data_IF_941222337925
#
_entry.id   IF_941222337925
#
_cell.length_a   1.000
_cell.length_b   1.000
_cell.length_c   1.000
_cell.angle_alpha   90.00
_cell.angle_beta   90.00
_cell.angle_gamma   90.00
#
_symmetry.space_group_name_H-M   'P 1'
#
loop_
_entity.id
_entity.type
_entity.pdbx_description
1 polymer ?
#
# COMPACT_ATOMS: atom_id res chain seq x y z
N UNK A 1 -16.65 3.71 11.13
CA UNK A 1 -15.91 4.35 9.86
C UNK A 1 -16.01 3.44 9.37
N UNK A 2 -16.56 2.94 7.70
CA UNK A 2 -15.85 2.03 6.56
C UNK A 2 -14.95 2.68 5.99
N UNK A 3 -13.31 2.65 5.78
CA UNK A 3 -12.75 2.97 5.34
C UNK A 3 -12.81 2.40 3.89
N UNK A 4 -13.83 2.94 3.02
CA UNK A 4 -13.30 1.86 1.46
C UNK A 4 -12.16 2.96 0.80
N UNK A 5 -11.09 2.73 0.89
CA UNK A 5 -10.08 2.82 0.59
C UNK A 5 -9.55 2.15 -1.01
N UNK A 6 -8.85 2.83 -1.56
CA UNK A 6 -8.13 1.52 -3.18
C UNK A 6 -6.76 2.16 -2.87
N UNK A 7 -5.87 0.30 -2.82
CA UNK A 7 -4.25 0.35 -3.69
C UNK A 7 -4.47 -0.24 -4.62
N UNK A 8 -4.05 0.89 -5.65
CA UNK A 8 -3.47 0.46 -7.05
C UNK A 8 -1.98 0.41 -6.85
N UNK A 9 -1.45 -0.87 -7.18
CA UNK A 9 -0.15 -1.10 -7.58
C UNK A 9 -0.07 -1.19 -9.17
N UNK A 10 1.11 -0.80 -9.25
CA UNK A 10 1.43 -0.91 -10.87
C UNK A 10 3.23 -1.18 -10.94
N UNK A 11 2.98 -2.18 -12.00
CA UNK A 11 4.46 -2.80 -12.53
C UNK A 11 4.25 -1.90 -13.81
N UNK A 12 5.33 -1.21 -14.18
CA UNK A 12 5.48 -0.58 -15.87
C UNK A 12 7.07 -0.82 -16.23
N UNK A 13 6.86 -1.84 -17.33
CA UNK A 13 8.36 -2.61 -18.13
C UNK A 13 8.61 -1.73 -19.10
N UNK A 14 10.14 -1.55 -19.45
CA UNK A 14 10.59 -1.01 -20.70
C UNK A 14 10.24 0.72 -20.83
N UNK A 15 10.27 1.33 -19.74
CA UNK A 15 9.36 2.86 -19.74
C UNK A 15 10.50 3.54 -20.35
N UNK A 16 10.33 4.86 -21.14
CA UNK A 16 11.11 5.68 -21.45
C UNK A 16 12.52 6.21 -20.92
N UNK A 17 13.39 6.25 -21.90
CA UNK A 17 14.79 6.54 -20.83
C UNK A 17 14.82 7.43 -20.19
N UNK A 18 14.01 8.56 -21.22
CA UNK A 18 13.96 10.14 -20.39
C UNK A 18 12.89 10.25 -19.43
N UNK A 19 12.48 9.00 -18.55
CA UNK A 19 12.06 9.14 -17.64
C UNK A 19 13.15 9.28 -16.34
N UNK A 20 14.09 8.65 -16.62
CA UNK A 20 15.25 8.40 -15.15
C UNK A 20 16.37 9.46 -15.67
N UNK A 21 16.15 10.22 -16.28
CA UNK A 21 17.53 11.51 -16.50
C UNK A 21 17.51 12.55 -15.08
N UNK A 22 16.46 12.87 -14.71
CA UNK A 22 16.66 13.31 -13.33
C UNK A 22 15.17 13.27 -12.15
N UNK A 23 15.74 12.99 -11.42
CA UNK A 23 14.57 12.50 -10.33
C UNK A 23 14.13 13.56 -9.70
N UNK A 24 14.78 14.66 -9.15
CA UNK A 24 14.20 15.81 -8.81
C UNK A 24 12.78 16.67 -9.68
N UNK A 25 13.29 16.90 -11.18
CA UNK A 25 11.98 16.33 -11.78
C UNK A 25 10.79 15.27 -11.88
N UNK A 26 11.07 14.35 -11.81
CA UNK A 26 10.69 13.54 -11.98
C UNK A 26 9.37 13.58 -10.40
N UNK A 27 9.63 13.87 -9.43
CA UNK A 27 9.31 13.99 -8.28
C UNK A 27 8.57 14.92 -8.23
N UNK A 28 8.73 16.66 -8.69
CA UNK A 28 7.90 17.83 -8.96
C UNK A 28 6.64 17.00 -10.53
N UNK A 29 7.16 16.43 -11.34
CA UNK A 29 5.93 16.03 -11.83
C UNK A 29 4.89 15.42 -11.43
N UNK A 30 5.49 14.33 -10.55
CA UNK A 30 4.29 13.47 -9.69
C UNK A 30 3.08 14.48 -8.77
N UNK A 31 4.14 15.40 -8.61
CA UNK A 31 3.80 16.04 -7.36
C UNK A 31 2.33 16.90 -8.31
N UNK A 32 2.68 17.29 -9.55
CA UNK A 32 1.78 18.09 -10.13
C UNK A 32 0.51 17.18 -10.67
N UNK A 33 1.03 15.99 -11.20
CA UNK A 33 0.02 15.10 -11.46
C UNK A 33 -0.88 15.19 -10.69
N UNK A 34 -0.42 14.54 -9.39
CA UNK A 34 -1.18 14.46 -8.62
C UNK A 34 -2.08 15.48 -7.81
N UNK A 35 -1.95 16.69 -8.06
CA UNK A 35 -2.45 17.92 -7.79
C UNK A 35 -3.68 18.12 -8.84
N UNK A 36 -3.52 17.63 -9.94
CA UNK A 36 -4.28 17.74 -10.94
C UNK A 36 -5.01 16.41 -10.88
N UNK A 37 -5.13 15.25 -10.01
CA UNK A 37 -5.62 14.73 -10.02
C UNK A 37 -6.68 15.27 -8.86
N UNK A 38 -6.72 16.05 -8.02
CA UNK A 38 -7.69 16.49 -6.89
C UNK A 38 -7.04 15.88 -5.47
N UNK A 39 -5.58 15.21 -5.60
CA UNK A 39 -4.93 14.74 -4.41
C UNK A 39 -4.07 15.76 -4.20
N UNK A 40 -4.54 16.33 -3.11
CA UNK A 40 -3.87 17.90 -1.98
C UNK A 40 -2.17 17.26 -1.33
N UNK A 41 -1.48 17.06 -2.37
CA UNK A 41 -0.03 16.57 -1.80
C UNK A 41 0.13 17.71 -0.71
N UNK A 42 0.91 16.85 0.29
CA UNK A 42 1.39 17.70 2.04
C UNK A 42 2.75 17.74 2.09
N UNK A 43 3.24 16.64 1.34
CA UNK A 43 5.24 16.01 1.06
C UNK A 43 5.32 15.41 0.36
N UNK A 44 6.46 15.76 -0.23
CA UNK A 44 7.01 14.52 -0.99
C UNK A 44 8.85 14.24 -0.59
N UNK A 45 9.18 12.99 -0.55
CA UNK A 45 10.86 12.99 -0.75
C UNK A 45 11.20 12.52 -1.78
N UNK A 46 12.39 12.08 -2.11
CA UNK A 46 13.29 10.74 -2.74
C UNK A 46 14.77 10.54 -2.13
N UNK A 47 14.98 9.11 -2.59
CA UNK A 47 16.00 9.28 -2.10
C UNK A 47 16.81 8.50 -3.63
N UNK A 48 18.12 8.28 -3.75
CA UNK A 48 19.01 7.90 -4.51
C UNK A 48 19.66 6.59 -3.88
N UNK A 49 19.43 5.45 -4.45
CA UNK A 49 19.60 4.13 -3.47
C UNK A 49 20.84 4.06 -4.34
N UNK A 50 22.01 2.70 -3.70
CA UNK A 50 23.09 1.98 -4.91
C UNK A 50 22.39 1.50 -6.01
N UNK A 51 22.85 0.83 -7.24
CA UNK A 51 22.73 0.80 -8.39
C UNK A 51 21.72 1.74 -8.73
N UNK A 52 21.97 2.81 -8.63
CA UNK A 52 21.34 3.70 -9.44
C UNK A 52 19.46 4.06 -9.54
N UNK A 53 19.28 3.08 -8.51
CA UNK A 53 17.72 2.93 -7.56
C UNK A 53 16.93 4.31 -7.57
N UNK A 54 16.09 4.67 -7.85
CA UNK A 54 15.35 5.84 -6.82
C UNK A 54 14.21 5.36 -6.13
N UNK A 55 14.02 5.58 -4.89
CA UNK A 55 12.92 5.77 -4.38
C UNK A 55 12.21 6.91 -3.89
N UNK A 56 10.83 7.28 -4.47
CA UNK A 56 9.76 8.27 -4.21
C UNK A 56 9.10 8.14 -3.59
N UNK A 57 8.11 9.12 -2.02
CA UNK A 57 7.30 9.15 -1.40
C UNK A 57 6.78 9.97 -1.61
N UNK A 58 5.69 10.00 -1.71
CA UNK A 58 4.52 11.40 -1.52
C UNK A 58 3.16 10.85 -0.83
N UNK A 59 3.56 12.19 0.24
CA UNK A 59 2.12 12.23 1.07
C UNK A 59 0.97 13.15 0.69
N UNK A 60 -0.16 12.52 0.84
CA UNK A 60 -1.45 13.72 0.36
C UNK A 60 -2.37 13.34 1.43
N UNK A 61 -3.54 14.35 1.50
CA UNK A 61 -3.97 14.46 2.69
C UNK A 61 -5.23 12.93 3.14
N UNK A 62 -5.59 12.87 1.78
CA UNK A 62 -5.88 10.84 2.23
C UNK A 62 -5.31 9.58 1.16
N UNK A 63 -3.84 10.03 1.55
CA UNK A 63 -3.07 8.31 1.14
C UNK A 63 -1.70 8.73 0.67
N UNK A 64 -1.10 8.02 0.49
CA UNK A 64 0.33 8.29 -0.54
C UNK A 64 0.62 7.25 -1.54
N UNK A 65 1.45 7.42 -2.22
CA UNK A 65 1.89 7.09 -3.33
C UNK A 65 3.42 6.89 -3.27
N UNK A 66 3.94 5.95 -3.35
CA UNK A 66 5.62 5.50 -3.53
C UNK A 66 5.80 5.09 -4.82
N UNK A 67 6.83 5.44 -5.23
CA UNK A 67 7.47 4.92 -6.56
C UNK A 67 9.38 4.55 -6.19
N UNK A 68 8.91 3.51 -6.80
CA UNK A 68 10.86 2.52 -7.63
C UNK A 68 11.20 2.52 -8.83
N UNK A 69 11.94 3.68 -9.37
CA UNK A 69 12.57 4.03 -10.53
C UNK A 69 13.85 3.02 -10.39
N UNK A 70 13.97 1.95 -11.77
CA UNK A 70 15.24 1.08 -11.91
C UNK A 70 15.55 1.45 -13.22
N UNK A 71 16.67 2.17 -13.08
CA UNK A 71 16.55 3.42 -15.02
C UNK A 71 17.41 1.54 -15.74
N UNK A 72 18.44 1.27 -15.10
CA UNK A 72 19.22 -0.31 -15.91
C UNK A 72 17.82 -1.18 -16.48
N UNK A 73 16.96 -1.34 -15.84
CA UNK A 73 15.93 -1.55 -15.88
C UNK A 73 14.87 -1.37 -16.73
N UNK A 74 14.99 -0.29 -16.67
CA UNK A 74 13.98 0.50 -17.18
C UNK A 74 12.52 0.14 -16.76
N UNK A 75 12.78 0.17 -15.58
CA UNK A 75 11.56 -0.67 -14.98
C UNK A 75 11.23 0.49 -13.92
N UNK A 76 9.84 0.48 -13.45
CA UNK A 76 9.09 1.38 -11.97
C UNK A 76 8.16 0.68 -11.60
N UNK A 77 8.20 0.47 -10.39
CA UNK A 77 7.00 -0.21 -9.84
C UNK A 77 6.42 1.25 -8.68
N UNK A 78 5.15 1.32 -8.73
CA UNK A 78 4.25 2.18 -7.91
C UNK A 78 3.22 1.88 -7.28
N UNK A 79 2.77 2.77 -6.30
CA UNK A 79 2.04 2.00 -5.52
C UNK A 79 1.28 3.12 -4.39
N UNK A 80 -0.30 3.43 -5.06
CA UNK A 80 -0.86 4.79 -4.98
C UNK A 80 -2.02 3.82 -3.84
N UNK A 81 -2.04 4.90 -2.83
CA UNK A 81 -2.85 4.26 -1.60
C UNK A 81 -4.15 5.53 -1.15
N UNK A 82 -5.39 5.32 -1.92
CA UNK A 82 -6.05 6.33 -2.38
C UNK A 82 -7.50 5.98 -0.64
N UNK A 83 -7.15 7.03 -0.16
CA UNK A 83 -8.35 6.33 1.49
C UNK A 83 -9.45 7.50 0.94
N UNK A 84 -10.18 7.78 -0.53
CA UNK A 84 -11.43 8.42 -0.80
C UNK A 84 -12.11 7.52 -1.05
N UNK A 85 -13.55 7.59 -0.87
CA UNK A 85 -14.47 6.87 -1.19
C UNK A 85 -14.86 6.99 -2.42
N UNK A 86 -14.66 8.25 -3.13
CA UNK A 86 -15.13 8.18 -4.55
C UNK A 86 -13.40 8.24 -5.72
N UNK A 87 -12.37 7.81 -5.05
CA UNK A 87 -11.34 7.39 -5.92
C UNK A 87 -11.34 6.72 -7.08
N UNK A 88 -10.43 7.42 -8.26
CA UNK A 88 -10.57 7.30 -9.23
C UNK A 88 -9.24 6.67 -9.75
N UNK A 89 -8.68 5.32 -9.29
CA UNK A 89 -7.24 4.97 -9.80
C UNK A 89 -7.27 4.52 -10.92
N UNK A 90 -8.35 4.49 -11.86
CA UNK A 90 -7.96 4.48 -13.22
C UNK A 90 -7.80 6.00 -13.87
N UNK A 91 -7.58 6.97 -13.51
CA UNK A 91 -7.18 8.10 -14.07
C UNK A 91 -5.79 8.29 -13.38
N UNK A 92 -5.57 8.08 -12.42
CA UNK A 92 -3.68 7.97 -12.22
C UNK A 92 -2.94 6.60 -13.00
N UNK A 93 -3.72 5.30 -13.14
CA UNK A 93 -2.94 4.91 -13.78
C UNK A 93 -3.00 5.09 -15.20
N UNK A 94 -3.46 5.77 -15.98
CA UNK A 94 -3.42 6.77 -17.35
C UNK A 94 -3.05 7.63 -17.10
N UNK A 95 -2.34 8.06 -16.21
CA UNK A 95 -1.57 9.25 -16.44
C UNK A 95 -0.02 8.98 -15.90
N UNK A 96 -0.35 7.88 -15.28
CA UNK A 96 1.39 7.19 -15.12
C UNK A 96 1.52 6.39 -16.51
N UNK A 97 0.83 5.58 -16.85
CA UNK A 97 0.72 5.02 -18.09
C UNK A 97 1.70 6.37 -19.32
N UNK A 98 0.70 7.54 -19.58
CA UNK A 98 1.44 8.11 -20.22
C UNK A 98 2.37 9.33 -20.09
N UNK A 99 3.26 9.20 -18.42
CA UNK A 99 3.85 10.17 -18.26
C UNK A 99 5.39 9.08 -18.56
N UNK A 100 5.24 7.56 -17.86
CA UNK A 100 6.42 6.71 -18.32
C UNK A 100 6.77 5.86 -19.38
N UNK A 101 5.14 5.87 -20.19
CA UNK A 101 5.15 5.28 -21.50
C UNK A 101 5.51 3.82 -21.56
N UNK A 102 5.33 3.00 -20.73
CA UNK A 102 5.72 1.74 -21.23
C UNK A 102 4.99 0.98 -21.90
N UNK A 103 6.07 -0.28 -22.21
CA UNK A 103 5.77 -1.01 -23.73
C UNK A 103 4.81 -2.13 -22.91
N UNK A 104 4.75 -2.60 -21.82
CA UNK A 104 4.31 -2.93 -20.62
C UNK A 104 3.64 -2.90 -19.44
N UNK A 105 2.74 -3.27 -18.62
CA UNK A 105 1.94 -2.78 -17.98
C UNK A 105 1.35 -4.52 -16.79
N UNK A 106 1.58 -4.37 -15.57
CA UNK A 106 0.83 -5.12 -14.67
C UNK A 106 0.06 -4.28 -13.77
N UNK A 107 -1.09 -4.61 -14.17
CA UNK A 107 -1.81 -3.57 -12.29
C UNK A 107 -3.02 -4.87 -11.59
N UNK A 108 -2.70 -4.07 -9.93
CA UNK A 108 -3.46 -5.15 -9.14
C UNK A 108 -4.11 -3.92 -8.18
N UNK A 109 -5.42 -4.18 -8.38
CA UNK A 109 -6.14 -2.82 -7.73
C UNK A 109 -7.12 -3.70 -6.27
N UNK A 110 -6.33 -2.94 -5.18
CA UNK A 110 -6.91 -3.42 -3.62
C UNK A 110 -7.69 -2.73 -3.46
N UNK A 111 -9.34 -3.25 -2.63
CA UNK A 111 -9.96 -2.59 -1.99
C UNK A 111 -9.79 -2.63 -0.36
N UNK A 112 -9.07 -1.97 0.08
CA UNK A 112 -8.67 -1.85 1.21
C UNK A 112 -9.52 -1.50 2.67
N UNK A 113 -10.06 -1.71 3.71
CA UNK A 113 -10.90 -1.39 4.62
C UNK A 113 -12.42 -1.49 4.52
N UNK A 114 -12.72 -2.68 3.42
CA UNK A 114 -13.70 -3.35 3.13
C UNK A 114 -14.05 -4.24 4.44
N UNK A 115 -14.37 -3.57 5.10
CA UNK A 115 -14.97 -4.91 6.57
C UNK A 115 -16.27 -5.95 6.60
N UNK A 116 -16.59 -6.22 5.06
CA UNK A 116 -17.60 -7.26 4.95
C UNK A 116 -18.65 -7.26 5.69
N UNK A 117 -18.94 -8.54 5.48
CA UNK A 117 -19.93 -8.59 7.16
C UNK A 117 -19.11 -9.12 8.26
N UNK A 118 -19.86 -8.64 9.22
CA UNK A 118 -19.29 -9.22 10.72
C UNK A 118 -18.72 -10.71 10.72
N UNK A 119 -19.43 -11.63 10.01
CA UNK A 119 -18.18 -13.10 9.75
C UNK A 119 -17.38 -13.23 9.34
N UNK A 120 -16.82 -12.55 8.42
CA UNK A 120 -15.44 -12.35 7.13
C UNK A 120 -14.59 -11.40 8.08
N UNK A 121 -14.78 -11.08 9.37
CA UNK A 121 -14.08 -10.18 10.55
C UNK A 121 -13.88 -10.77 11.55
N UNK A 122 -13.34 -12.20 11.86
CA UNK A 122 -12.48 -12.34 12.97
C UNK A 122 -11.50 -12.14 13.26
N UNK A 123 -10.83 -11.55 14.46
CA UNK A 123 -9.40 -11.67 15.05
C UNK A 123 -9.40 -12.72 15.02
N UNK A 124 -8.22 -13.48 14.44
CA UNK A 124 -7.94 -15.38 14.78
C UNK A 124 -7.04 -15.02 15.91
N UNK A 125 -5.97 -14.08 16.45
CA UNK A 125 -5.57 -14.33 17.67
C UNK A 125 -6.04 -14.07 19.00
N UNK A 126 -6.09 -15.57 19.35
CA UNK A 126 -6.10 -15.41 21.05
C UNK A 126 -4.39 -15.10 21.06
N UNK A 127 -4.07 -14.41 22.26
CA UNK A 127 -3.18 -14.31 22.33
C UNK A 127 -2.63 -15.41 23.29
N UNK A 128 -1.36 -15.91 23.15
CA UNK A 128 -0.63 -17.52 23.68
C UNK A 128 -1.11 -17.80 25.28
N UNK A 129 -1.47 -16.72 25.86
CA UNK A 129 -2.18 -16.70 27.26
C UNK A 129 -3.55 -17.39 27.25
N UNK A 130 -3.91 -17.35 26.32
CA UNK A 130 -5.60 -17.83 25.95
C UNK A 130 -5.24 -19.58 26.12
N UNK A 131 -4.69 -20.28 25.33
CA UNK A 131 -4.49 -21.92 25.73
C UNK A 131 -4.21 -21.57 26.73
N UNK A 132 -2.76 -21.50 27.42
CA UNK A 132 -2.45 -21.72 28.64
C UNK A 132 -3.08 -21.46 30.07
N UNK A 133 -3.96 -20.61 29.84
CA UNK A 133 -5.36 -20.27 30.89
C UNK A 133 -6.08 -21.29 31.02
N UNK A 134 -7.10 -21.63 29.73
CA UNK A 134 -7.97 -22.62 29.38
C UNK A 134 -6.92 -24.07 30.49
N UNK A 135 -6.10 -24.06 30.16
CA UNK A 135 -5.34 -25.74 30.69
C UNK A 135 -5.26 -25.20 32.44
N UNK A 136 -5.29 -24.15 32.72
CA UNK A 136 -4.55 -23.95 34.15
C UNK A 136 -6.03 -24.09 35.37
N UNK A 137 -7.07 -23.61 34.33
CA UNK A 137 -7.98 -23.44 34.86
C UNK A 137 -8.63 -24.90 35.32
N UNK A 138 -8.74 -25.92 33.99
CA UNK A 138 -9.06 -26.95 33.75
C UNK A 138 -8.55 -28.00 34.95
N UNK A 139 -7.45 -27.84 35.07
CA UNK A 139 -6.56 -28.79 36.55
C UNK A 139 -6.67 -28.22 37.61
N UNK A 140 -6.98 -26.56 38.00
CA UNK A 140 -7.35 -26.71 39.48
C UNK A 140 -9.30 -27.47 39.65
N UNK A 141 -9.68 -27.25 38.56
CA UNK A 141 -11.12 -28.17 38.96
C UNK A 141 -11.23 -29.17 38.92
N UNK A 142 -10.48 -30.06 38.58
CA UNK A 142 -10.34 -30.96 38.58
C UNK A 142 -9.73 -31.38 40.31
N UNK A 143 -8.57 -31.31 40.60
CA UNK A 143 -7.79 -31.54 41.86
C UNK A 143 -8.81 -30.82 43.00
N UNK A 144 -10.22 -29.77 42.85
CA UNK A 144 -10.68 -29.64 44.07
C UNK A 144 -12.24 -30.22 44.00
N UNK A 145 -12.33 -31.63 42.76
CA UNK A 145 -13.44 -32.33 42.75
C UNK A 145 -12.58 -33.46 43.33
N UNK A 146 -11.23 -34.24 43.31
CA UNK A 146 -10.56 -34.89 43.71
C UNK A 146 -10.09 -34.86 45.06
N UNK A 147 -10.19 -33.71 45.53
CA UNK A 147 -10.08 -33.46 47.70
C UNK A 147 -11.56 -33.16 48.20
N UNK A 148 -12.16 -33.28 47.34
CA UNK A 148 -13.64 -33.38 48.11
C UNK A 148 -14.52 -34.34 48.19
N UNK A 149 -13.54 -35.45 47.55
CA UNK A 149 -13.95 -36.83 48.14
C UNK A 149 -13.18 -37.19 49.51
#
# INVERSE_FOLDING_TARGET
MKILARHLTIDMYKCKESCFTDMEQLVDKLKTILAESKLEVVSGMHQLLPDGHAAIMILFNEGHMTVHAFPELRYISADTFLCQQNATPELLFNTFRKLFNPEKTKTTLLKRGDFGSVTDMKPKYKTRTAPIRKIRNTGNKVIKILTRK
#
